data_IF_957742789055
#
_entry.id   IF_957742789055
#
_cell.length_a   1.000
_cell.length_b   1.000
_cell.length_c   1.000
_cell.angle_alpha   90.00
_cell.angle_beta   90.00
_cell.angle_gamma   90.00
#
_symmetry.space_group_name_H-M   'P 1'
#
loop_
_entity.id
_entity.type
_entity.pdbx_description
1 polymer ?
#
# COMPACT_ATOMS: atom_id res chain seq x y z
N UNK A 1 -87.77 19.85 46.85
CA UNK A 1 -86.46 20.79 47.03
C UNK A 1 -85.52 19.86 46.59
N UNK A 2 -85.04 19.59 45.98
CA UNK A 2 -83.41 19.22 45.59
C UNK A 2 -82.49 20.05 45.09
N UNK A 3 -81.50 20.60 45.33
CA UNK A 3 -80.21 20.63 44.41
C UNK A 3 -79.66 19.99 44.03
N UNK A 4 -79.35 20.29 42.57
CA UNK A 4 -78.53 19.97 41.86
C UNK A 4 -76.61 20.41 42.06
N UNK A 5 -75.97 19.48 42.72
CA UNK A 5 -74.34 19.70 42.63
C UNK A 5 -73.86 19.94 41.14
N UNK A 6 -73.60 20.92 40.63
CA UNK A 6 -72.62 21.15 39.70
C UNK A 6 -71.01 20.73 39.90
N UNK A 7 -70.58 19.21 39.30
CA UNK A 7 -69.24 19.22 38.77
C UNK A 7 -68.34 20.17 38.07
N UNK A 8 -67.75 20.78 38.62
CA UNK A 8 -66.58 21.46 37.82
C UNK A 8 -65.24 20.55 36.93
N UNK A 9 -65.64 20.52 35.46
CA UNK A 9 -64.71 20.03 34.79
C UNK A 9 -63.35 20.66 34.72
N UNK A 10 -61.92 19.63 35.33
CA UNK A 10 -60.77 20.11 35.14
C UNK A 10 -60.44 20.18 33.86
N UNK A 11 -60.45 20.74 32.58
CA UNK A 11 -59.68 20.71 31.89
C UNK A 11 -57.81 20.90 32.07
N UNK A 12 -57.44 19.32 31.43
CA UNK A 12 -56.15 19.25 31.45
C UNK A 12 -55.45 19.91 29.89
N UNK A 13 -54.70 20.90 30.16
CA UNK A 13 -54.11 21.06 28.89
C UNK A 13 -52.46 20.23 29.13
N UNK A 14 -52.81 19.56 28.08
CA UNK A 14 -51.54 19.31 27.38
C UNK A 14 -50.79 20.17 26.81
N UNK A 15 -49.76 20.42 27.67
CA UNK A 15 -48.50 21.39 27.00
C UNK A 15 -47.89 20.58 26.15
N UNK A 16 -47.72 20.83 25.39
CA UNK A 16 -46.65 20.46 24.26
C UNK A 16 -45.65 21.21 24.66
N UNK A 17 -44.59 20.18 24.68
CA UNK A 17 -42.75 20.70 25.14
C UNK A 17 -43.00 20.62 23.63
N UNK A 18 -42.46 21.98 23.39
CA UNK A 18 -41.63 22.38 21.94
C UNK A 18 -39.79 22.05 22.30
N UNK A 19 -39.39 20.79 21.85
CA UNK A 19 -38.18 20.68 21.69
C UNK A 19 -37.42 21.28 20.96
N UNK A 20 -36.24 22.08 21.18
CA UNK A 20 -35.57 23.23 20.51
C UNK A 20 -35.01 22.59 19.34
N UNK A 21 -35.53 23.01 18.56
CA UNK A 21 -35.22 22.51 16.98
C UNK A 21 -33.35 22.38 16.55
N UNK A 22 -32.82 23.33 17.31
CA UNK A 22 -31.45 23.87 17.00
C UNK A 22 -31.00 23.17 17.17
N UNK A 23 -30.67 21.94 18.22
CA UNK A 23 -29.75 21.40 19.05
C UNK A 23 -29.79 19.78 17.77
N UNK A 24 -30.46 19.30 16.70
CA UNK A 24 -30.59 18.49 15.83
C UNK A 24 -29.81 19.26 14.72
N UNK A 25 -30.31 20.01 14.37
CA UNK A 25 -29.30 21.00 13.11
C UNK A 25 -27.33 20.80 12.99
N UNK A 26 -27.18 20.97 14.32
CA UNK A 26 -25.58 20.78 14.63
C UNK A 26 -25.25 19.63 14.79
N UNK A 27 -25.94 18.47 15.24
CA UNK A 27 -25.69 17.36 14.90
C UNK A 27 -25.76 16.62 13.91
N UNK A 28 -26.38 17.08 12.75
CA UNK A 28 -26.54 16.20 11.53
C UNK A 28 -25.08 16.56 10.76
N UNK A 29 -25.32 18.08 11.00
CA UNK A 29 -23.62 18.96 10.50
C UNK A 29 -22.48 18.01 10.76
N UNK A 30 -22.61 17.94 12.01
CA UNK A 30 -20.97 16.79 12.89
C UNK A 30 -21.40 15.20 12.29
N UNK A 31 -22.65 14.76 12.02
CA UNK A 31 -22.46 13.83 11.62
C UNK A 31 -21.98 13.45 9.92
N UNK A 32 -22.26 14.43 9.49
CA UNK A 32 -22.01 14.99 8.00
C UNK A 32 -20.61 14.96 7.65
N UNK A 33 -19.94 15.81 8.33
CA UNK A 33 -19.15 15.78 8.47
C UNK A 33 -17.40 14.81 8.93
N UNK A 34 -18.37 14.30 9.92
CA UNK A 34 -17.12 13.30 10.11
C UNK A 34 -17.68 11.72 9.21
N UNK A 35 -18.65 11.69 8.58
CA UNK A 35 -18.71 10.64 7.64
C UNK A 35 -18.26 10.90 6.24
N UNK A 36 -17.95 12.27 5.96
CA UNK A 36 -17.35 12.83 4.83
C UNK A 36 -15.82 12.59 5.32
N UNK A 37 -15.42 12.88 6.11
CA UNK A 37 -13.66 12.63 6.21
C UNK A 37 -13.88 11.28 6.75
N UNK A 38 -14.57 10.37 7.19
CA UNK A 38 -14.05 8.91 6.49
C UNK A 38 -14.20 8.57 5.41
N UNK A 39 -14.90 9.05 4.34
CA UNK A 39 -15.09 8.63 3.29
C UNK A 39 -13.63 8.92 2.36
N UNK A 40 -13.46 10.27 3.13
CA UNK A 40 -12.03 11.05 2.11
C UNK A 40 -10.89 10.35 3.03
N UNK A 41 -10.69 9.39 3.94
CA UNK A 41 -9.67 8.96 4.61
C UNK A 41 -9.45 7.55 3.69
N UNK A 42 -10.81 7.02 3.07
CA UNK A 42 -10.34 5.69 2.42
C UNK A 42 -9.44 5.72 0.95
N UNK A 43 -9.56 6.77 0.67
CA UNK A 43 -8.77 6.96 -0.93
C UNK A 43 -7.28 7.41 -1.28
N UNK A 44 -6.38 7.02 -0.18
CA UNK A 44 -5.55 7.49 -0.05
C UNK A 44 -4.36 5.70 -0.06
N UNK A 45 -4.47 4.74 0.05
CA UNK A 45 -3.78 3.76 0.11
C UNK A 45 -3.76 3.00 -1.12
N UNK A 46 -2.27 3.00 -2.00
CA UNK A 46 -1.85 2.46 -2.64
C UNK A 46 -1.61 0.98 -2.65
N UNK A 47 -2.01 0.22 -3.25
CA UNK A 47 -2.01 -1.16 -3.20
C UNK A 47 -1.31 -1.99 -4.53
N UNK A 48 -0.46 -2.87 -3.97
CA UNK A 48 -0.12 -3.60 -4.88
C UNK A 48 -1.40 -4.70 -5.36
N UNK A 49 -1.38 -4.71 -6.51
CA UNK A 49 -2.96 -5.44 -7.90
C UNK A 49 -3.22 -4.16 -7.89
N UNK A 50 -2.81 -3.15 -7.92
CA UNK A 50 -3.83 -2.12 -8.64
C UNK A 50 -3.52 -2.01 -10.13
N UNK A 51 -4.60 -1.93 -11.14
CA UNK A 51 -4.60 -1.77 -12.29
C UNK A 51 -3.50 -0.12 -13.31
N UNK A 52 -3.12 0.11 -13.95
CA UNK A 52 -2.19 1.52 -14.29
C UNK A 52 -3.52 2.62 -14.70
N UNK A 53 -4.62 1.93 -14.49
CA UNK A 53 -5.58 3.07 -14.68
C UNK A 53 -5.89 3.63 -13.16
N UNK A 54 -5.88 2.74 -12.27
CA UNK A 54 -6.07 3.17 -10.79
C UNK A 54 -4.77 3.96 -10.15
N UNK A 55 -3.73 3.50 -10.84
CA UNK A 55 -2.50 4.53 -9.90
C UNK A 55 -2.61 5.77 -10.89
N UNK A 56 -3.23 6.05 -12.12
CA UNK A 56 -3.23 7.07 -12.37
C UNK A 56 -4.42 8.32 -11.84
N UNK A 57 -5.61 7.18 -11.41
CA UNK A 57 -6.33 7.98 -10.51
C UNK A 57 -5.97 8.74 -9.04
N UNK A 58 -4.91 7.94 -9.29
CA UNK A 58 -4.61 8.01 -7.45
C UNK A 58 -3.18 8.82 -7.21
N UNK A 59 -2.61 8.85 -8.45
CA UNK A 59 -1.33 9.25 -8.26
C UNK A 59 -0.97 10.76 -9.55
N UNK A 60 -2.01 11.03 -10.61
CA UNK A 60 -1.93 11.26 -11.49
C UNK A 60 -1.14 10.69 -12.82
N UNK A 61 -0.87 11.46 -13.83
CA UNK A 61 -0.10 10.78 -15.07
C UNK A 61 1.37 10.12 -15.17
N UNK A 62 1.50 8.99 -15.05
CA UNK A 62 3.08 8.74 -15.52
C UNK A 62 4.07 9.71 -15.69
N UNK A 63 5.31 9.94 -14.82
CA UNK A 63 6.32 10.96 -14.88
C UNK A 63 7.19 10.34 -15.82
N UNK A 64 7.59 8.96 -15.71
CA UNK A 64 7.80 8.13 -17.22
C UNK A 64 7.33 7.09 -17.18
N UNK A 65 7.04 6.74 -18.40
CA UNK A 65 5.83 5.68 -19.10
C UNK A 65 7.47 4.39 -19.72
N UNK A 66 8.01 3.72 -20.07
CA UNK A 66 8.71 2.77 -20.41
C UNK A 66 8.32 1.35 -21.21
N UNK A 67 7.85 1.01 -21.68
CA UNK A 67 7.12 -0.07 -22.43
C UNK A 67 8.85 -1.69 -22.35
N UNK A 68 10.09 -0.74 -22.05
CA UNK A 68 11.34 -1.34 -22.37
C UNK A 68 12.55 -0.76 -22.05
N UNK A 69 12.67 0.48 -22.64
CA UNK A 69 13.47 1.37 -21.98
C UNK A 69 13.79 2.02 -21.29
N UNK A 70 14.09 1.62 -20.10
CA UNK A 70 14.52 3.19 -18.97
C UNK A 70 16.00 3.82 -19.60
N UNK A 71 15.71 4.83 -18.95
CA UNK A 71 16.83 5.88 -19.53
C UNK A 71 17.88 5.47 -18.44
N UNK A 72 18.99 5.57 -18.93
CA UNK A 72 20.23 4.57 -18.74
C UNK A 72 20.77 4.42 -17.73
N UNK A 73 20.29 5.17 -16.66
CA UNK A 73 20.72 5.34 -15.25
C UNK A 73 19.70 4.12 -14.40
N UNK A 74 18.78 3.52 -14.38
CA UNK A 74 17.82 2.71 -13.68
C UNK A 74 17.47 1.48 -13.96
N UNK A 75 18.11 0.29 -13.10
CA UNK A 75 17.94 -0.74 -13.69
C UNK A 75 16.05 -1.02 -13.80
N UNK A 76 15.60 -2.26 -14.61
CA UNK A 76 14.44 -2.71 -15.09
C UNK A 76 13.52 -3.20 -13.48
N UNK A 77 12.94 -2.69 -12.53
CA UNK A 77 11.82 -3.87 -11.74
C UNK A 77 11.71 -4.89 -12.21
N UNK A 78 11.39 -5.18 -12.90
CA UNK A 78 11.47 -6.52 -13.48
C UNK A 78 11.69 -6.37 -15.41
N UNK A 79 12.62 -7.32 -15.78
CA UNK A 79 12.98 -7.56 -17.49
C UNK A 79 11.69 -7.56 -18.24
N UNK A 80 11.66 -6.52 -19.57
CA UNK A 80 10.30 -7.44 -19.99
C UNK A 80 9.14 -6.80 -19.80
N UNK A 81 9.05 -6.28 -18.39
CA UNK A 81 7.50 -5.81 -17.89
C UNK A 81 7.74 -4.27 -18.16
N UNK A 82 6.23 -3.79 -17.83
CA UNK A 82 6.07 -2.28 -18.63
C UNK A 82 6.27 -1.32 -17.13
N UNK A 83 6.49 -0.67 -17.30
CA UNK A 83 7.43 0.51 -16.02
C UNK A 83 6.67 1.91 -16.02
N UNK A 84 6.02 2.12 -15.15
CA UNK A 84 5.38 3.55 -14.93
C UNK A 84 6.03 4.12 -13.58
N UNK A 85 6.70 5.36 -13.48
CA UNK A 85 7.40 5.82 -12.27
C UNK A 85 6.25 7.19 -12.09
N UNK A 86 6.25 7.17 -11.09
CA UNK A 86 5.04 8.51 -10.82
C UNK A 86 5.78 9.26 -9.77
N UNK A 87 5.78 10.55 -9.25
CA UNK A 87 6.21 11.60 -8.04
C UNK A 87 5.01 11.89 -7.18
N UNK A 88 4.55 11.39 -6.07
CA UNK A 88 4.06 11.78 -5.41
C UNK A 88 3.99 12.01 -3.52
N UNK A 89 3.70 13.22 -3.34
CA UNK A 89 4.10 13.54 -2.05
C UNK A 89 5.47 13.76 -1.52
N UNK A 90 6.37 13.68 -2.49
CA UNK A 90 7.72 13.28 -1.96
C UNK A 90 8.60 12.35 -1.96
N UNK A 91 7.46 11.69 -2.63
CA UNK A 91 7.77 9.79 -2.92
C UNK A 91 7.90 9.76 -4.36
N UNK A 92 9.20 8.98 -4.80
CA UNK A 92 9.13 8.12 -6.54
C UNK A 92 8.63 6.75 -6.31
N UNK A 93 7.39 6.59 -6.76
CA UNK A 93 6.83 5.49 -6.49
C UNK A 93 6.95 4.58 -8.28
N UNK A 94 7.68 3.56 -8.25
CA UNK A 94 7.75 3.31 -9.49
C UNK A 94 7.11 1.61 -9.36
N UNK A 95 6.15 1.52 -10.70
CA UNK A 95 5.29 0.36 -10.91
C UNK A 95 5.84 -0.30 -11.89
N UNK A 96 5.80 -2.06 -11.57
CA UNK A 96 5.64 -2.55 -12.56
C UNK A 96 4.27 -4.11 -13.35
N UNK A 97 3.97 -3.70 -14.45
CA UNK A 97 2.97 -4.04 -14.84
C UNK A 97 3.38 -5.62 -15.77
N UNK A 98 2.79 -6.90 -15.85
CA UNK A 98 3.27 -7.61 -16.61
C UNK A 98 2.37 -7.36 -17.99
N UNK A 99 1.18 -6.55 -18.21
CA UNK A 99 0.23 -6.66 -18.92
C UNK A 99 0.10 -4.99 -19.05
N UNK A 100 -0.26 -4.40 -20.14
CA UNK A 100 -0.92 -3.34 -20.55
C UNK A 100 -1.91 -2.51 -19.01
N UNK A 101 -2.66 -3.78 -19.21
CA UNK A 101 -4.34 -3.34 -18.09
C UNK A 101 -3.38 -3.96 -17.06
N UNK A 102 -2.87 -4.84 -16.74
CA UNK A 102 -2.83 -6.12 -15.83
C UNK A 102 -2.55 -5.07 -14.30
N UNK A 103 -2.45 -5.53 -13.61
CA UNK A 103 -1.99 -5.43 -11.95
C UNK A 103 -0.86 -5.09 -12.06
N UNK A 104 -0.79 -3.80 -11.27
CA UNK A 104 1.38 -4.32 -10.59
C UNK A 104 1.29 -4.74 -9.50
N UNK A 105 2.54 -5.94 -10.31
CA UNK A 105 3.40 -6.96 -9.57
C UNK A 105 4.35 -6.93 -8.17
N UNK A 106 5.26 -5.66 -8.96
CA UNK A 106 6.07 -5.30 -8.14
C UNK A 106 5.95 -3.39 -7.97
N UNK A 107 6.58 -3.12 -7.10
CA UNK A 107 6.59 -1.47 -7.01
C UNK A 107 7.34 -1.13 -6.02
N UNK A 108 8.27 -0.36 -6.15
CA UNK A 108 9.31 0.55 -5.03
C UNK A 108 9.21 1.99 -4.86
N UNK A 109 8.91 1.68 -3.74
CA UNK A 109 8.84 3.26 -2.96
C UNK A 109 10.27 3.88 -2.72
N UNK A 110 10.51 4.94 -3.03
CA UNK A 110 11.89 5.62 -2.40
C UNK A 110 11.58 7.26 -2.46
N UNK A 111 12.37 7.64 -1.31
CA UNK A 111 11.85 9.51 -1.67
C UNK A 111 12.93 10.36 -2.25
N UNK A 112 11.92 11.25 -2.53
CA UNK A 112 12.77 12.11 -3.85
C UNK A 112 13.38 12.86 -2.66
N UNK A 113 14.65 12.88 -3.40
CA UNK A 113 15.80 13.70 -2.57
C UNK A 113 15.69 15.34 -2.65
N UNK A 114 15.58 15.84 -1.51
CA UNK A 114 15.45 17.45 -0.95
C UNK A 114 15.91 18.08 -0.50
N UNK A 115 16.94 19.00 -0.78
CA UNK A 115 17.46 19.35 0.56
C UNK A 115 17.22 19.93 1.92
N UNK A 116 18.01 19.27 3.07
CA UNK A 116 17.75 19.38 4.35
C UNK A 116 16.54 17.97 4.80
N UNK A 117 15.82 17.12 3.75
CA UNK A 117 15.10 15.88 4.24
C UNK A 117 16.31 15.14 3.85
N UNK A 118 15.91 13.75 5.14
CA UNK A 118 16.77 12.43 5.06
C UNK A 118 16.17 12.18 4.45
N UNK A 119 17.00 11.02 3.30
CA UNK A 119 16.44 10.27 2.56
C UNK A 119 16.50 8.89 2.75
N UNK A 120 16.69 8.55 4.03
CA UNK A 120 16.19 7.35 4.71
C UNK A 120 14.62 7.38 5.06
N UNK A 121 13.95 6.11 5.15
CA UNK A 121 12.77 5.80 5.24
C UNK A 121 12.58 5.64 6.65
N UNK A 122 11.95 5.73 7.37
CA UNK A 122 11.22 6.07 8.61
C UNK A 122 10.50 4.95 9.12
N UNK A 123 10.79 4.42 10.48
CA UNK A 123 9.47 3.32 10.85
C UNK A 123 8.62 3.57 10.59
N UNK A 124 7.88 4.71 11.01
CA UNK A 124 6.06 5.50 10.70
C UNK A 124 6.20 5.29 9.57
N UNK A 125 7.26 5.66 8.16
CA UNK A 125 7.04 5.58 6.61
C UNK A 125 6.54 4.17 6.31
N UNK A 126 7.43 3.20 6.74
CA UNK A 126 7.09 2.08 6.53
C UNK A 126 5.75 1.36 6.61
N UNK A 127 5.60 1.56 8.31
CA UNK A 127 4.02 1.39 8.90
C UNK A 127 2.91 1.84 7.62
N UNK A 128 3.31 3.08 7.32
CA UNK A 128 2.43 3.39 6.41
C UNK A 128 2.25 2.86 4.95
N UNK A 129 3.36 2.39 4.30
CA UNK A 129 3.38 1.75 2.91
C UNK A 129 3.30 0.44 3.42
N UNK A 130 3.35 -0.46 4.53
CA UNK A 130 2.71 -1.36 4.84
C UNK A 130 1.10 -1.45 5.18
N UNK A 131 0.45 -0.99 5.89
CA UNK A 131 -0.91 -0.38 5.69
C UNK A 131 -1.31 -0.19 4.76
N UNK A 132 -1.08 0.69 3.54
CA UNK A 132 -1.10 0.87 2.20
C UNK A 132 -1.38 -0.48 1.45
N UNK A 133 -0.56 -1.63 1.75
CA UNK A 133 -0.43 -2.73 0.93
C UNK A 133 -1.04 -3.76 1.50
N UNK A 134 -1.81 -3.46 2.62
CA UNK A 134 -2.51 -4.88 2.94
C UNK A 134 -3.89 -5.11 3.04
N UNK A 135 -4.37 -5.67 2.00
CA UNK A 135 -5.79 -5.73 2.06
C UNK A 135 -6.54 -6.56 3.28
N UNK A 136 -7.93 -5.99 2.93
CA UNK A 136 -8.61 -6.65 4.44
C UNK A 136 -8.17 -7.94 4.82
N UNK A 137 -8.21 -8.47 6.18
CA UNK A 137 -8.19 -9.43 7.21
C UNK A 137 -6.91 -10.40 6.93
N UNK A 138 -5.91 -9.65 6.08
CA UNK A 138 -4.51 -9.45 6.07
C UNK A 138 -3.22 -9.01 6.77
N UNK A 139 -2.53 -9.62 7.10
CA UNK A 139 -1.57 -9.27 8.04
C UNK A 139 0.03 -9.56 7.74
N UNK A 140 1.17 -8.83 7.61
CA UNK A 140 2.34 -8.71 7.68
C UNK A 140 2.95 -9.93 8.25
N UNK A 141 3.90 -10.40 8.05
CA UNK A 141 4.58 -11.57 9.29
C UNK A 141 5.65 -10.97 9.10
N UNK A 142 6.92 -10.87 10.08
CA UNK A 142 8.54 -10.48 9.78
C UNK A 142 8.90 -11.93 8.54
N UNK A 143 9.86 -12.11 8.25
CA UNK A 143 10.30 -12.94 7.43
C UNK A 143 12.22 -12.94 7.48
N UNK A 144 11.91 -13.81 7.98
CA UNK A 144 14.28 -14.02 7.79
C UNK A 144 14.37 -14.33 6.10
N UNK A 145 15.18 -13.34 5.93
CA UNK A 145 15.81 -12.71 4.34
C UNK A 145 17.21 -14.70 5.11
N UNK A 146 16.83 -15.53 4.40
CA UNK A 146 17.40 -16.71 3.80
C UNK A 146 18.78 -16.29 2.87
N UNK A 147 19.50 -15.56 2.74
CA UNK A 147 20.47 -15.73 1.66
C UNK A 147 21.15 -16.77 1.47
N UNK A 148 21.36 -17.70 0.47
CA UNK A 148 21.90 -18.84 0.32
C UNK A 148 23.59 -18.63 0.15
N UNK A 149 23.78 -17.46 -0.38
CA UNK A 149 24.94 -16.97 -0.48
C UNK A 149 25.54 -16.06 0.28
N UNK A 150 24.50 -15.83 1.62
CA UNK A 150 25.59 -15.86 2.85
C UNK A 150 26.80 -15.88 3.73
N UNK A 151 27.82 -15.13 3.86
CA UNK A 151 28.72 -15.71 4.28
C UNK A 151 28.14 -15.92 5.84
N UNK A 152 27.36 -15.64 6.76
CA UNK A 152 26.60 -15.51 7.95
C UNK A 152 25.73 -16.70 7.84
N UNK A 153 25.71 -17.89 7.21
CA UNK A 153 24.43 -19.08 7.33
C UNK A 153 24.59 -19.44 9.13
N UNK A 154 25.09 -19.70 9.75
CA UNK A 154 25.50 -19.52 11.16
C UNK A 154 25.12 -18.78 12.12
N UNK A 155 24.61 -17.42 11.73
CA UNK A 155 24.18 -16.06 12.75
C UNK A 155 22.91 -16.11 11.90
N UNK A 156 22.02 -16.89 11.49
CA UNK A 156 20.53 -17.49 11.65
C UNK A 156 19.89 -17.54 12.79
N UNK A 157 20.70 -18.22 13.81
CA UNK A 157 20.95 -18.73 14.82
C UNK A 157 20.60 -17.74 15.84
N UNK A 158 20.90 -16.37 16.03
CA UNK A 158 20.81 -15.54 17.28
C UNK A 158 20.19 -14.56 17.20
N UNK A 159 19.06 -14.78 15.80
CA UNK A 159 17.82 -14.07 16.28
C UNK A 159 17.27 -12.60 15.01
N UNK A 160 16.13 -12.83 15.18
CA UNK A 160 15.98 -12.25 13.43
C UNK A 160 16.06 -10.30 13.70
N UNK A 161 16.45 -9.68 14.91
CA UNK A 161 17.00 -8.29 15.10
C UNK A 161 18.54 -8.19 14.23
N UNK A 162 19.03 -9.18 14.55
CA UNK A 162 20.77 -9.46 14.16
C UNK A 162 21.33 -9.02 13.08
N UNK A 163 20.33 -9.71 12.46
CA UNK A 163 20.96 -10.27 10.92
C UNK A 163 20.28 -9.08 9.92
N UNK A 164 18.59 -8.58 10.58
CA UNK A 164 18.26 -7.50 9.64
C UNK A 164 18.95 -6.12 9.98
N UNK A 165 19.17 -5.72 11.03
CA UNK A 165 19.76 -4.70 11.43
C UNK A 165 21.65 -4.51 11.03
N UNK A 166 22.43 -5.91 10.78
CA UNK A 166 23.76 -5.47 10.27
C UNK A 166 23.71 -5.18 8.73
N UNK A 167 22.59 -5.58 7.83
CA UNK A 167 22.30 -5.73 6.42
C UNK A 167 21.77 -4.49 6.53
N UNK A 168 20.63 -4.08 7.16
CA UNK A 168 20.00 -2.23 6.77
C UNK A 168 18.79 -3.11 6.10
N UNK A 169 18.69 -4.30 5.92
CA UNK A 169 17.78 -5.17 5.24
C UNK A 169 16.23 -5.83 5.87
N UNK A 170 15.06 -5.41 5.71
CA UNK A 170 14.38 -5.97 6.39
C UNK A 170 13.16 -6.47 5.94
N UNK A 171 12.67 -7.97 6.14
CA UNK A 171 11.50 -8.34 5.17
C UNK A 171 10.04 -9.06 5.76
N UNK A 172 9.43 -8.57 5.20
CA UNK A 172 7.69 -9.11 5.47
C UNK A 172 6.99 -9.76 4.82
N UNK A 173 5.96 -10.75 5.00
CA UNK A 173 5.82 -11.92 4.06
C UNK A 173 4.25 -11.62 4.47
N UNK A 174 3.30 -11.54 3.57
CA UNK A 174 2.07 -11.83 3.96
C UNK A 174 1.47 -13.43 3.83
N UNK A 175 0.41 -13.60 4.18
CA UNK A 175 -0.15 -15.08 3.67
C UNK A 175 -0.52 -15.66 2.40
N UNK A 176 -0.87 -14.93 1.49
CA UNK A 176 -0.56 -14.84 -0.28
C UNK A 176 0.74 -14.99 -0.60
N UNK A 177 1.66 -15.11 0.02
CA UNK A 177 3.31 -15.18 -0.54
C UNK A 177 3.92 -13.75 -1.23
N UNK A 178 3.04 -12.34 -1.00
CA UNK A 178 3.28 -11.04 -0.89
C UNK A 178 4.49 -10.84 0.02
N UNK A 179 5.46 -10.00 -0.42
CA UNK A 179 6.57 -9.78 0.20
C UNK A 179 6.83 -7.87 0.89
N UNK A 180 7.28 -7.39 1.39
CA UNK A 180 7.84 -6.69 1.49
C UNK A 180 9.31 -6.19 2.01
N UNK A 181 9.75 -5.63 1.52
CA UNK A 181 11.28 -5.64 1.38
C UNK A 181 11.93 -4.01 1.94
N UNK A 182 12.73 -3.92 3.01
CA UNK A 182 13.25 -2.29 3.31
C UNK A 182 14.36 -3.10 2.54
N UNK A 183 15.37 -1.76 2.18
CA UNK A 183 17.08 -1.97 1.10
C UNK A 183 17.22 -1.21 1.32
N UNK A 184 18.12 -1.28 2.47
CA UNK A 184 19.30 -0.34 2.86
C UNK A 184 18.75 1.03 3.51
N UNK A 185 17.64 0.82 4.20
CA UNK A 185 16.74 1.71 4.49
C UNK A 185 16.36 3.18 3.80
N UNK A 186 16.83 2.81 2.15
CA UNK A 186 16.26 3.90 1.20
C UNK A 186 14.97 3.40 0.25
N UNK A 187 14.60 2.37 0.25
CA UNK A 187 13.75 1.71 -1.24
C UNK A 187 12.79 0.53 -0.32
N UNK A 188 11.52 0.90 -0.49
CA UNK A 188 10.33 -0.12 0.14
C UNK A 188 10.37 -0.52 -1.03
N UNK A 189 10.12 -2.42 -1.51
CA UNK A 189 9.89 -2.60 -2.30
C UNK A 189 8.58 -3.73 -2.18
N UNK A 190 7.39 -3.87 -2.86
CA UNK A 190 6.77 -4.67 -2.55
C UNK A 190 6.68 -5.30 -3.85
N UNK A 191 6.12 -6.73 -3.30
CA UNK A 191 6.14 -7.68 -4.59
C UNK A 191 5.02 -8.70 -4.32
N UNK A 192 4.21 -9.24 -5.28
CA UNK A 192 3.62 -10.73 -5.17
C UNK A 192 3.78 -11.55 -6.08
N UNK A 193 3.85 -13.05 -5.72
CA UNK A 193 4.70 -13.87 -5.81
C UNK A 193 4.51 -14.16 -7.72
N UNK A 194 3.78 -13.87 -7.98
CA UNK A 194 3.41 -13.59 -10.00
C UNK A 194 4.74 -12.95 -10.48
N UNK A 195 5.23 -12.43 -9.91
CA UNK A 195 6.31 -11.12 -10.48
C UNK A 195 7.67 -12.13 -10.36
N UNK A 196 8.06 -13.17 -9.38
CA UNK A 196 8.91 -14.01 -9.33
C UNK A 196 8.62 -15.09 -10.35
N UNK A 197 7.77 -15.39 -10.00
CA UNK A 197 7.34 -16.56 -10.85
C UNK A 197 7.42 -16.37 -12.91
N UNK A 198 7.38 -14.90 -12.81
CA UNK A 198 7.22 -14.38 -14.67
C UNK A 198 9.13 -14.46 -14.46
N UNK A 199 9.97 -13.62 -13.45
CA UNK A 199 11.57 -13.80 -13.49
C UNK A 199 12.20 -14.85 -13.86
N UNK A 200 11.60 -16.00 -12.94
CA UNK A 200 12.01 -18.05 -12.91
C UNK A 200 12.12 -17.96 -14.55
N UNK A 201 10.79 -17.71 -15.12
CA UNK A 201 10.40 -18.39 -16.51
C UNK A 201 11.34 -17.41 -17.19
N UNK A 202 11.33 -16.01 -17.45
CA UNK A 202 12.67 -15.47 -18.42
C UNK A 202 13.55 -16.26 -17.92
N UNK A 203 14.36 -16.19 -17.06
CA UNK A 203 15.54 -17.07 -17.07
C UNK A 203 15.72 -18.26 -17.02
N UNK A 204 14.72 -19.04 -17.28
CA UNK A 204 14.91 -20.76 -17.89
C UNK A 204 14.63 -20.29 -19.27
N UNK A 205 13.65 -19.46 -20.02
CA UNK A 205 14.22 -19.19 -21.80
C UNK A 205 15.34 -18.65 -22.04
N UNK A 206 15.96 -17.46 -21.34
CA UNK A 206 17.40 -17.45 -21.23
C UNK A 206 18.21 -18.47 -21.22
N UNK A 207 18.36 -19.43 -20.63
CA UNK A 207 19.22 -20.74 -20.52
C UNK A 207 19.36 -21.39 -21.53
N UNK A 208 17.85 -21.82 -21.99
CA UNK A 208 17.65 -22.72 -22.77
C UNK A 208 18.08 -22.11 -23.97
N UNK A 209 17.89 -20.90 -24.49
CA UNK A 209 18.46 -20.20 -25.46
C UNK A 209 19.87 -20.19 -25.72
N UNK A 210 20.88 -19.82 -24.32
CA UNK A 210 22.20 -19.72 -24.68
C UNK A 210 22.46 -21.40 -24.79
N UNK A 211 22.09 -22.37 -24.32
CA UNK A 211 22.05 -23.82 -24.29
C UNK A 211 21.88 -24.58 -25.72
N UNK A 212 20.92 -23.72 -26.61
CA UNK A 212 20.55 -24.22 -27.91
C UNK A 212 21.63 -23.68 -29.09
N UNK A 213 22.66 -22.11 -28.35
CA UNK A 213 23.07 -21.76 -28.81
C UNK A 213 25.31 -22.19 -29.16
N UNK A 214 25.04 -23.14 -28.11
CA UNK A 214 26.19 -24.14 -28.26
C UNK A 214 26.19 -24.96 -29.41
N UNK A 215 27.82 -24.88 -29.88
CA UNK A 215 27.44 -25.90 -30.80
C UNK A 215 27.91 -27.44 -30.76
N UNK A 216 27.30 -28.39 -31.11
CA UNK A 216 27.64 -29.61 -30.68
C UNK A 216 28.73 -29.95 -31.59
N UNK A 217 29.86 -30.92 -30.86
CA UNK A 217 31.04 -30.66 -31.15
C UNK A 217 31.13 -32.21 -31.36
#
# INVERSE_FOLDING_TARGET
MKQLSATSGREKRLTIQQWPCCCFKERMRLLIVTVLWYLLVAIADARIGETSIQFVDRYGAPTDSSLTKISDSQSPLIEGAIHHTYEYQGWKIRAAFLQLDGPAVRMDYQKIITAGVSPQIQDYELQAIMAANTPPGTSWKPKMYDNPNSPNKGLAKFGEAYIANAIGEKMWQRRDGATIWLRNHLIVRVELPRARAYEEQLQVAKNQKTRASVPSF
#
